data_IF_650256388382
#
_entry.id   IF_650256388382
#
_cell.length_a   1.000
_cell.length_b   1.000
_cell.length_c   1.000
_cell.angle_alpha   90.00
_cell.angle_beta   90.00
_cell.angle_gamma   90.00
#
_symmetry.space_group_name_H-M   'P 1'
#
loop_
_entity.id
_entity.type
_entity.pdbx_description
1 polymer ?
#
# COMPACT_ATOMS: atom_id res chain seq x y z
N UNK A 1 5.18 11.96 -28.74
CA UNK A 1 5.53 12.31 -27.70
C UNK A 1 7.16 12.94 -27.26
N UNK A 2 6.69 14.15 -26.07
CA UNK A 2 7.85 14.39 -26.23
C UNK A 2 8.85 14.22 -24.80
N UNK A 3 10.11 13.85 -24.78
CA UNK A 3 11.04 13.47 -23.65
C UNK A 3 10.37 13.65 -22.22
N UNK A 4 10.04 14.93 -21.85
CA UNK A 4 9.46 15.42 -20.81
C UNK A 4 8.31 14.86 -20.68
N UNK A 5 7.53 14.74 -21.49
CA UNK A 5 5.74 13.79 -21.46
C UNK A 5 6.46 12.58 -20.64
N UNK A 6 7.10 11.65 -21.76
CA UNK A 6 7.36 10.67 -20.96
C UNK A 6 8.41 10.23 -19.88
N UNK A 7 8.52 11.13 -19.03
CA UNK A 7 10.01 11.34 -17.89
C UNK A 7 8.32 11.50 -16.98
N UNK A 8 7.45 12.52 -17.13
CA UNK A 8 6.88 12.71 -16.28
C UNK A 8 5.26 11.76 -15.67
N UNK A 9 4.76 10.76 -17.22
CA UNK A 9 4.32 9.56 -17.18
C UNK A 9 4.97 8.63 -16.29
N UNK A 10 6.58 8.19 -16.40
CA UNK A 10 7.06 7.25 -15.99
C UNK A 10 7.30 7.88 -14.23
N UNK A 11 7.17 9.08 -14.05
CA UNK A 11 7.36 9.59 -12.40
C UNK A 11 5.68 9.06 -11.95
N UNK A 12 4.30 9.48 -12.60
CA UNK A 12 3.41 9.47 -12.61
C UNK A 12 3.19 7.84 -11.63
N UNK A 13 3.73 6.80 -12.51
CA UNK A 13 3.18 5.68 -12.49
C UNK A 13 4.17 4.93 -11.54
N UNK A 14 5.46 5.40 -11.00
CA UNK A 14 6.12 5.33 -10.00
C UNK A 14 6.05 5.59 -8.74
N UNK A 15 4.86 6.63 -8.77
CA UNK A 15 4.72 7.09 -7.60
C UNK A 15 3.45 6.68 -7.45
N UNK A 16 2.38 5.71 -7.89
CA UNK A 16 1.28 5.20 -7.78
C UNK A 16 1.97 3.61 -7.12
N UNK A 17 3.07 3.09 -8.05
CA UNK A 17 3.46 1.80 -7.07
C UNK A 17 4.04 1.99 -6.03
N UNK A 18 4.61 3.19 -5.43
CA UNK A 18 4.91 3.69 -4.20
C UNK A 18 3.71 3.55 -3.08
N UNK A 19 2.04 4.20 -3.65
CA UNK A 19 0.87 4.50 -3.39
C UNK A 19 0.50 2.59 -2.70
N UNK A 20 1.14 1.83 -3.62
CA UNK A 20 0.73 0.57 -3.72
C UNK A 20 1.36 -0.34 -2.32
N UNK A 21 2.54 -0.26 -2.40
CA UNK A 21 3.48 -0.01 -1.05
C UNK A 21 2.67 -0.04 0.08
N UNK A 22 2.16 1.29 0.20
CA UNK A 22 1.91 2.12 1.51
C UNK A 22 0.84 1.72 1.83
N UNK A 23 -0.32 1.02 0.86
CA UNK A 23 -1.71 0.33 0.73
C UNK A 23 -1.57 -1.06 1.52
N UNK A 24 0.15 -1.54 1.05
CA UNK A 24 0.06 -2.31 1.05
C UNK A 24 0.10 -3.31 2.84
N UNK A 25 0.90 -1.78 2.88
CA UNK A 25 1.52 -1.69 4.85
C UNK A 25 -0.28 -1.79 5.36
N UNK A 26 -1.43 -1.13 5.00
CA UNK A 26 -2.18 -0.75 5.89
C UNK A 26 -2.92 -2.36 5.60
N UNK A 27 -2.97 -2.88 4.65
CA UNK A 27 -3.45 -4.34 5.02
C UNK A 27 -2.57 -5.41 6.27
N UNK A 28 -1.04 -5.22 5.86
CA UNK A 28 -0.37 -5.58 6.87
C UNK A 28 -0.63 -4.91 8.70
N UNK A 29 -0.58 -3.75 8.31
CA UNK A 29 -1.03 -3.35 9.69
C UNK A 29 -2.90 -3.73 9.93
N UNK A 30 -3.40 -3.72 9.38
CA UNK A 30 -4.92 -4.57 9.47
C UNK A 30 -5.05 -5.97 10.25
N UNK A 31 -4.03 -6.91 9.42
CA UNK A 31 -3.85 -8.19 9.71
C UNK A 31 -3.04 -8.32 11.02
N UNK A 32 -2.13 -7.48 11.46
CA UNK A 32 -1.23 -7.99 12.53
C UNK A 32 -1.86 -6.89 13.79
N UNK A 33 -2.89 -6.09 13.54
CA UNK A 33 -3.64 -5.37 14.99
C UNK A 33 -4.55 -6.12 14.85
N UNK A 34 -5.60 -6.68 14.00
CA UNK A 34 -6.72 -8.05 14.14
C UNK A 34 -5.82 -8.94 14.74
N UNK A 35 -5.18 -9.73 14.94
CA UNK A 35 -4.48 -11.18 15.21
C UNK A 35 -4.00 -10.54 16.60
N UNK A 36 -3.39 -9.21 16.89
CA UNK A 36 -2.98 -8.92 18.31
C UNK A 36 -4.25 -8.73 19.15
N UNK A 37 -5.36 -8.60 19.19
CA UNK A 37 -6.56 -7.89 18.92
C UNK A 37 -7.49 -9.48 19.59
N UNK A 38 -7.74 -10.59 18.77
CA UNK A 38 -7.83 -11.81 19.62
C UNK A 38 -6.66 -12.29 19.69
N UNK A 39 -5.54 -12.32 20.42
CA UNK A 39 -4.58 -12.50 20.94
C UNK A 39 -4.77 -12.05 22.60
N UNK A 40 -5.38 -10.78 22.70
CA UNK A 40 -5.52 -9.87 24.00
C UNK A 40 -6.75 -10.76 24.83
N UNK A 41 -7.85 -11.06 23.62
CA UNK A 41 -9.23 -11.82 23.90
C UNK A 41 -8.69 -13.32 24.80
N UNK A 42 -8.07 -13.69 24.04
CA UNK A 42 -7.34 -15.36 24.79
C UNK A 42 -6.06 -14.82 26.33
N UNK A 43 -5.31 -13.65 26.10
CA UNK A 43 -5.10 -13.47 27.27
C UNK A 43 -5.70 -13.36 28.56
N UNK A 44 -6.67 -12.03 28.46
CA UNK A 44 -8.20 -11.76 29.24
C UNK A 44 -8.69 -13.54 29.47
N UNK A 45 -8.81 -13.91 28.49
CA UNK A 45 -9.54 -15.31 28.97
C UNK A 45 -8.91 -16.65 30.22
N UNK A 46 -7.69 -16.58 29.56
CA UNK A 46 -6.45 -17.11 30.18
C UNK A 46 -6.62 -17.11 31.61
N UNK A 47 -6.18 -15.38 31.92
CA UNK A 47 -6.22 -14.31 33.35
C UNK A 47 -7.47 -15.03 34.20
N UNK A 48 -8.92 -14.65 33.58
CA UNK A 48 -9.98 -15.08 34.27
C UNK A 48 -9.81 -16.65 34.87
N UNK A 49 -9.58 -17.42 34.05
CA UNK A 49 -9.27 -18.83 34.52
C UNK A 49 -8.57 -19.18 35.73
N UNK A 50 -6.57 -18.32 35.34
CA UNK A 50 -6.40 -18.22 36.70
C UNK A 50 -6.81 -17.41 38.08
N UNK A 51 -8.04 -16.81 37.95
CA UNK A 51 -7.90 -16.00 39.36
C UNK A 51 -7.61 -14.54 39.19
N UNK A 52 -6.91 -14.43 38.35
CA UNK A 52 -6.45 -12.38 38.00
C UNK A 52 -7.59 -11.98 37.42
N UNK A 53 -8.49 -11.71 38.03
CA UNK A 53 -9.96 -10.99 37.43
C UNK A 53 -9.70 -9.50 37.18
N UNK A 54 -9.20 -8.78 37.80
CA UNK A 54 -8.77 -7.24 38.15
C UNK A 54 -7.97 -6.85 37.34
N UNK A 55 -6.92 -7.78 36.84
CA UNK A 55 -6.30 -7.76 35.56
C UNK A 55 -6.66 -7.71 33.80
N UNK A 56 -7.58 -9.11 34.21
CA UNK A 56 -8.40 -9.26 32.97
C UNK A 56 -9.57 -8.26 32.44
N UNK A 57 -9.96 -7.68 34.03
CA UNK A 57 -11.30 -6.34 33.41
C UNK A 57 -10.56 -5.27 33.16
N UNK A 58 -8.97 -5.07 33.38
CA UNK A 58 -8.21 -3.67 32.70
C UNK A 58 -7.89 -4.42 31.60
N UNK A 59 -7.38 -4.59 30.87
CA UNK A 59 -6.79 -5.34 29.15
C UNK A 59 -8.21 -5.03 28.52
N UNK A 60 -9.43 -5.66 29.14
CA UNK A 60 -10.74 -5.66 28.53
C UNK A 60 -11.03 -4.69 28.05
N UNK A 61 -10.95 -3.62 29.22
CA UNK A 61 -11.61 -2.26 29.16
C UNK A 61 -10.26 -1.60 27.97
N UNK A 62 -9.50 -1.76 28.51
CA UNK A 62 -8.55 -0.73 28.06
C UNK A 62 -7.88 -1.30 26.58
N UNK A 63 -7.83 -2.09 26.08
CA UNK A 63 -7.36 -2.07 24.99
C UNK A 63 -8.30 -3.63 24.18
N UNK A 64 -9.10 -4.53 24.70
CA UNK A 64 -10.00 -5.18 23.42
C UNK A 64 -10.82 -5.01 22.91
N UNK A 65 -10.98 -4.50 21.48
CA UNK A 65 -11.89 -4.32 20.84
C UNK A 65 -11.53 -2.75 20.69
N UNK A 66 -10.55 -1.95 21.22
CA UNK A 66 -10.78 -0.63 21.15
C UNK A 66 -10.01 0.02 20.02
N UNK A 67 -11.13 1.12 19.89
CA UNK A 67 -10.51 2.24 18.30
C UNK A 67 -8.92 2.66 18.89
N UNK A 68 -8.42 1.69 17.35
CA UNK A 68 -6.96 2.13 16.89
C UNK A 68 -6.62 3.35 16.85
N UNK A 69 -7.39 4.67 16.51
CA UNK A 69 -7.69 6.05 16.05
C UNK A 69 -9.24 6.45 16.36
N UNK A 70 -9.41 7.93 17.11
CA UNK A 70 -11.01 7.87 17.52
C UNK A 70 -11.78 7.36 16.30
N UNK A 71 -12.87 6.49 16.59
CA UNK A 71 -13.81 6.22 15.69
C UNK A 71 -13.81 5.12 14.79
N UNK A 72 -12.22 4.71 14.49
CA UNK A 72 -11.72 3.90 13.55
C UNK A 72 -11.24 2.47 13.97
N UNK A 73 -11.44 1.30 13.52
CA UNK A 73 -10.98 0.09 13.44
C UNK A 73 -10.33 -0.03 12.15
N UNK A 74 -9.14 -0.83 12.43
CA UNK A 74 -8.12 -0.91 11.50
C UNK A 74 -8.83 -1.00 9.69
N UNK A 75 -9.62 -1.87 9.79
CA UNK A 75 -10.29 -2.21 8.38
C UNK A 75 -10.60 -0.87 7.39
N UNK A 76 -11.40 0.04 8.82
CA UNK A 76 -12.23 1.28 8.29
C UNK A 76 -10.90 2.04 7.95
N UNK A 77 -9.91 2.09 8.45
CA UNK A 77 -8.48 3.06 8.01
C UNK A 77 -8.05 2.84 6.63
N UNK A 78 -8.20 1.23 6.04
CA UNK A 78 -7.71 0.98 4.76
C UNK A 78 -8.67 1.29 3.81
N UNK A 79 -9.95 0.96 4.27
CA UNK A 79 -11.56 1.28 2.96
C UNK A 79 -11.38 2.60 3.05
N UNK A 80 -10.91 3.40 4.07
CA UNK A 80 -11.14 4.97 3.60
C UNK A 80 -9.89 5.26 2.58
N UNK A 81 -8.84 4.99 3.18
CA UNK A 81 -7.24 5.05 2.34
C UNK A 81 -7.79 5.09 0.80
N UNK A 82 -8.45 3.35 0.27
CA UNK A 82 -8.68 3.24 -0.58
C UNK A 82 -9.79 4.10 -1.54
N UNK A 83 -10.75 4.24 -0.79
CA UNK A 83 -11.98 5.49 -1.76
C UNK A 83 -11.36 6.65 -1.67
N UNK A 84 -10.72 6.88 -0.39
CA UNK A 84 -10.30 8.99 -0.91
C UNK A 84 -9.37 9.05 -1.65
N UNK A 85 -8.22 8.29 -1.20
CA UNK A 85 -6.43 8.52 -1.92
C UNK A 85 -6.56 7.90 -3.49
N UNK A 86 -6.45 5.84 -3.06
CA UNK A 86 -5.47 5.25 -3.68
C UNK A 86 -6.48 4.88 -5.25
N UNK A 87 -8.02 5.22 -5.15
CA UNK A 87 -8.55 4.70 -6.28
C UNK A 87 -8.85 5.97 -7.11
N UNK A 88 -8.64 7.17 -6.16
CA UNK A 88 -8.32 8.19 -6.82
C UNK A 88 -7.05 8.82 -7.87
N UNK A 89 -6.00 8.18 -7.20
CA UNK A 89 -4.91 8.02 -7.95
C UNK A 89 -4.57 7.20 -8.85
N UNK A 90 -5.13 5.93 -8.73
CA UNK A 90 -5.27 4.85 -10.13
C UNK A 90 -5.80 5.27 -11.22
N UNK A 91 -7.32 6.04 -11.01
CA UNK A 91 -8.07 6.42 -11.92
C UNK A 91 -7.17 7.45 -12.78
N UNK A 92 -6.40 8.68 -12.17
CA UNK A 92 -6.00 9.37 -12.70
C UNK A 92 -4.58 9.22 -13.54
N UNK A 93 -3.77 8.45 -12.90
CA UNK A 93 -3.09 8.03 -13.33
C UNK A 93 -3.26 6.89 -14.62
N UNK A 94 -3.83 6.43 -14.77
CA UNK A 94 -4.40 5.07 -15.95
C UNK A 94 -4.85 6.08 -16.77
N UNK A 95 -5.88 7.45 -16.88
CA UNK A 95 -6.14 8.05 -17.28
C UNK A 95 -5.29 8.84 -18.47
N UNK A 96 -4.24 9.88 -17.59
CA UNK A 96 -3.46 10.67 -18.26
C UNK A 96 -2.24 9.45 -18.88
N UNK A 97 -1.89 8.21 -18.82
CA UNK A 97 -1.00 7.36 -19.31
C UNK A 97 -1.82 7.08 -20.73
N UNK A 98 -3.11 6.52 -20.28
CA UNK A 98 -3.64 6.16 -21.60
C UNK A 98 -3.97 7.21 -22.42
N UNK A 99 -4.36 8.54 -22.24
CA UNK A 99 -4.62 9.85 -23.05
C UNK A 99 -3.54 9.91 -23.61
N UNK A 100 -2.45 10.68 -22.94
CA UNK A 100 -1.08 10.93 -23.43
C UNK A 100 -0.19 9.97 -24.08
N UNK A 101 -0.10 8.50 -23.88
CA UNK A 101 0.78 7.83 -23.98
C UNK A 101 0.05 6.85 -25.57
N UNK A 102 -0.92 6.63 -25.70
CA UNK A 102 -1.46 6.55 -27.21
C UNK A 102 -1.96 5.26 -27.06
N UNK A 103 -2.26 4.66 -25.82
CA UNK A 103 -2.25 3.34 -25.07
C UNK A 103 -1.17 2.48 -24.87
N UNK A 104 0.07 3.07 -24.94
CA UNK A 104 1.47 2.32 -24.93
C UNK A 104 1.73 2.21 -23.42
N UNK A 105 1.43 1.01 -22.34
CA UNK A 105 2.14 0.69 -20.80
C UNK A 105 3.61 1.10 -20.76
N UNK A 106 4.29 1.16 -20.41
CA UNK A 106 5.71 0.84 -19.61
C UNK A 106 6.56 1.72 -20.69
N UNK A 107 5.85 2.95 -21.77
CA UNK A 107 6.98 3.62 -22.28
C UNK A 107 8.59 3.77 -21.83
N UNK A 108 8.43 4.81 -20.26
CA UNK A 108 9.56 5.09 -19.57
C UNK A 108 10.61 3.94 -19.32
N UNK A 109 10.09 2.60 -19.16
CA UNK A 109 10.89 1.42 -18.83
C UNK A 109 11.25 0.54 -19.90
N UNK A 110 10.69 0.79 -21.06
CA UNK A 110 11.18 0.21 -22.31
C UNK A 110 11.75 1.29 -23.34
N UNK A 111 12.21 2.87 -22.42
CA UNK A 111 13.24 3.27 -22.89
C UNK A 111 14.12 3.50 -22.24
N UNK A 112 14.38 3.32 -21.01
CA UNK A 112 15.38 3.19 -20.15
C UNK A 112 16.08 1.64 -20.51
N UNK A 113 15.53 0.51 -20.79
CA UNK A 113 16.04 -0.19 -21.70
C UNK A 113 16.35 0.01 -22.82
N UNK A 114 16.06 0.33 -23.96
CA UNK A 114 16.25 1.05 -25.32
C UNK A 114 17.95 1.66 -24.60
N UNK A 115 17.72 2.47 -24.06
CA UNK A 115 19.27 3.32 -23.90
C UNK A 115 20.44 2.65 -23.24
N UNK A 116 19.97 1.54 -22.39
CA UNK A 116 20.80 0.36 -21.40
C UNK A 116 21.02 -0.44 -22.53
N UNK A 117 20.25 -0.68 -23.82
CA UNK A 117 20.78 -1.87 -24.73
C UNK A 117 21.71 -1.43 -26.11
N UNK A 118 21.42 0.05 -26.17
CA UNK A 118 21.58 0.91 -27.05
C UNK A 118 23.42 0.78 -27.29
N UNK A 119 24.01 0.47 -26.17
CA UNK A 119 25.21 0.97 -25.89
C UNK A 119 26.84 -0.72 -25.83
N UNK A 120 25.92 -1.63 -26.03
CA UNK A 120 26.23 -2.67 -26.71
C UNK A 120 26.43 -3.58 -27.92
N UNK A 121 25.54 -2.85 -29.06
CA UNK A 121 26.10 -3.28 -30.49
C UNK A 121 26.61 -2.37 -31.10
N UNK A 122 28.21 -2.05 -30.43
CA UNK A 122 29.05 -1.21 -31.46
C UNK A 122 30.10 -1.72 -30.98
N UNK A 123 30.81 -2.72 -31.49
CA UNK A 123 32.25 -3.27 -31.98
C UNK A 123 32.61 -5.05 -31.76
N UNK A 124 32.05 -5.32 -32.86
CA UNK A 124 32.34 -6.62 -33.58
C UNK A 124 32.11 -7.06 -34.56
N UNK A 125 32.63 -6.41 -36.04
CA UNK A 125 32.95 -7.45 -37.15
C UNK A 125 34.31 -5.88 -37.92
N UNK A 126 34.87 -6.26 -37.54
CA UNK A 126 36.44 -6.32 -38.29
C UNK A 126 37.11 -7.33 -37.81
#
# INVERSE_FOLDING_TARGET
>A
MSDKTVEALGMLSKALETTERARGALYGFHQLTGTADFQVGDAVRLLREAGHGTEADLLEREILGRDVIPGHWTFQIVEAYNRTYYQRFADLEHRLVHDLAQGRDHIHEAELKRRRHGRTDGDADT
#
